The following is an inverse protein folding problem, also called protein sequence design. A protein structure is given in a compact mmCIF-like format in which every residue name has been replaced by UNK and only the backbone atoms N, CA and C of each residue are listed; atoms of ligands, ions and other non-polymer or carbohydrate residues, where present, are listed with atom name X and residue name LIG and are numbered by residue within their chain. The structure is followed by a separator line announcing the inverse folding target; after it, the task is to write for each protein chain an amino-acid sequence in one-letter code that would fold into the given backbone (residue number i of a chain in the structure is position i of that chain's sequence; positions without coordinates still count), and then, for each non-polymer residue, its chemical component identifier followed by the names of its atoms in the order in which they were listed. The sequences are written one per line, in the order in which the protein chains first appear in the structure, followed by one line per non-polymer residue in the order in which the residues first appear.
data_IF_775188751597
#
_entry.id   IF_775188751597
#
_cell.length_a   1.000
_cell.length_b   1.000
_cell.length_c   1.000
_cell.angle_alpha   90.00
_cell.angle_beta   90.00
_cell.angle_gamma   90.00
#
_symmetry.space_group_name_H-M   'P 1'
#
loop_
_entity.id
_entity.type
_entity.pdbx_description
1 polymer ?
#
# COMPACT_ATOMS: atom_id res chain seq x y z
N UNK A 1 8.78 -0.92 18.88
CA UNK A 1 7.68 -1.77 18.04
C UNK A 1 6.68 -0.79 18.04
N UNK A 2 6.53 0.23 16.82
CA UNK A 2 5.30 0.44 16.46
C UNK A 2 4.09 -0.46 16.06
N UNK A 3 3.75 -0.65 16.98
CA UNK A 3 2.39 -1.21 16.88
C UNK A 3 1.51 -0.47 16.22
N UNK A 4 0.97 -0.11 15.01
CA UNK A 4 0.07 0.24 14.34
C UNK A 4 -1.58 -0.48 14.38
N UNK A 5 -2.69 0.21 14.71
CA UNK A 5 -3.86 -0.22 14.68
C UNK A 5 -4.84 0.00 13.44
N UNK A 6 -5.09 -1.13 13.41
CA UNK A 6 -6.53 -1.47 12.24
C UNK A 6 -7.34 0.17 11.38
N UNK A 7 -6.97 1.26 12.66
CA UNK A 7 -7.73 2.73 11.62
C UNK A 7 -6.13 3.43 11.17
N UNK A 8 -5.43 3.06 10.57
CA UNK A 8 -4.31 3.75 10.22
C UNK A 8 -4.68 4.83 9.04
N UNK A 9 -4.96 5.86 8.99
CA UNK A 9 -5.29 7.17 7.92
C UNK A 9 -3.95 6.48 6.74
N UNK A 10 -2.77 6.11 7.52
CA UNK A 10 -1.97 5.85 6.24
C UNK A 10 -1.73 4.88 5.18
N UNK A 11 -2.95 3.63 5.90
CA UNK A 11 -3.36 2.46 4.73
C UNK A 11 -4.33 2.92 4.07
N UNK A 12 -5.60 3.72 4.52
CA UNK A 12 -6.09 4.02 3.73
C UNK A 12 -5.90 5.04 2.05
N UNK A 13 -4.46 5.70 2.74
CA UNK A 13 -4.08 6.94 2.23
C UNK A 13 -3.38 6.05 0.90
N UNK A 14 -2.58 5.21 1.66
CA UNK A 14 -1.75 4.09 0.56
C UNK A 14 -2.82 3.75 -0.16
N UNK A 15 -3.70 2.52 0.12
CA UNK A 15 -4.88 2.30 -0.83
C UNK A 15 -5.41 3.36 -1.89
N UNK A 16 -5.25 4.52 -1.21
CA UNK A 16 -5.76 5.73 -2.35
C UNK A 16 -5.14 6.17 -3.58
N UNK A 17 -3.70 5.92 -3.19
CA UNK A 17 -2.86 6.62 -3.97
C UNK A 17 -2.41 5.09 -5.04
N UNK A 18 -2.62 4.03 -4.63
CA UNK A 18 -2.29 3.13 -5.58
C UNK A 18 -3.51 2.89 -6.69
N UNK A 19 -4.90 3.55 -5.75
CA UNK A 19 -5.90 3.22 -6.96
C UNK A 19 -5.88 4.48 -7.43
N UNK A 20 -5.48 5.53 -7.33
CA UNK A 20 -5.29 6.81 -8.47
C UNK A 20 -4.12 6.86 -9.15
N UNK A 21 -3.37 5.62 -8.86
CA UNK A 21 -2.53 6.02 -10.12
C UNK A 21 -1.81 4.39 -10.05
N UNK A 22 -2.06 3.39 -10.76
CA UNK A 22 -1.36 2.46 -10.18
C UNK A 22 -0.37 2.35 -11.28
N UNK A 23 0.76 0.97 -11.17
CA UNK A 23 1.95 1.02 -11.19
C UNK A 23 2.90 1.67 -10.81
N UNK A 24 2.65 2.70 -9.66
CA UNK A 24 3.49 3.39 -8.70
C UNK A 24 4.79 1.88 -8.33
N UNK A 25 5.47 2.43 -8.21
CA UNK A 25 6.75 1.54 -7.10
C UNK A 25 7.00 1.87 -5.63
N UNK A 26 7.29 1.00 -4.86
CA UNK A 26 7.15 1.24 -3.58
C UNK A 26 7.97 2.45 -3.20
N UNK A 27 9.28 3.16 -3.80
CA UNK A 27 9.39 4.08 -3.45
C UNK A 27 9.12 5.51 -3.92
N UNK A 28 8.52 5.32 -5.26
CA UNK A 28 7.59 6.83 -5.56
C UNK A 28 5.99 6.60 -4.43
N UNK A 29 5.19 5.32 -4.40
CA UNK A 29 4.86 5.49 -3.31
C UNK A 29 4.82 6.26 -1.63
N UNK A 30 6.42 5.88 -1.29
CA UNK A 30 7.03 6.18 0.03
C UNK A 30 7.60 7.76 -0.12
N UNK A 31 7.32 8.20 -1.56
CA UNK A 31 7.58 9.62 -1.74
C UNK A 31 6.63 10.39 -1.35
N UNK A 32 5.49 10.40 -2.07
CA UNK A 32 4.32 10.60 -1.46
C UNK A 32 3.60 10.25 -0.39
N UNK A 33 3.49 9.84 0.36
CA UNK A 33 3.40 9.04 2.08
C UNK A 33 4.23 10.00 2.65
N UNK A 34 5.58 10.64 2.14
CA UNK A 34 6.73 11.04 3.21
C UNK A 34 7.37 10.01 4.31
N UNK A 35 7.28 8.82 3.91
CA UNK A 35 7.97 7.71 4.76
C UNK A 35 8.90 7.39 4.19
N UNK A 36 9.65 6.35 4.30
CA UNK A 36 11.12 5.71 3.93
C UNK A 36 10.68 4.44 3.34
N UNK A 37 10.87 3.79 2.05
CA UNK A 37 10.67 2.88 1.38
C UNK A 37 10.21 1.22 1.82
N UNK A 38 11.67 1.04 2.86
CA UNK A 38 11.13 0.05 3.97
C UNK A 38 10.03 -0.08 4.54
N UNK A 39 9.36 1.38 5.10
CA UNK A 39 8.04 0.91 5.91
C UNK A 39 6.91 0.80 4.78
N UNK A 40 6.92 1.21 3.56
CA UNK A 40 5.92 0.82 2.74
C UNK A 40 5.92 -0.63 2.07
N UNK A 41 6.68 -1.65 1.87
CA UNK A 41 7.49 -2.92 1.73
C UNK A 41 7.14 -3.26 2.97
N UNK A 42 7.24 -3.30 4.50
CA UNK A 42 7.17 -3.53 5.41
C UNK A 42 5.08 -3.80 5.61
N UNK A 43 4.42 -2.82 4.88
CA UNK A 43 3.03 -2.34 5.08
C UNK A 43 2.13 -3.48 3.90
N UNK A 44 2.94 -3.17 2.50
CA UNK A 44 2.16 -4.43 1.89
C UNK A 44 1.44 -5.87 2.36
N UNK A 45 2.64 -6.43 3.06
CA UNK A 45 1.81 -7.85 3.40
C UNK A 45 0.72 -7.94 4.46
N UNK A 46 0.47 -6.91 5.25
CA UNK A 46 -0.39 -5.86 6.15
C UNK A 46 -1.83 -5.65 5.15
N UNK A 47 -1.60 -4.91 3.98
CA UNK A 47 -3.03 -4.74 3.47
C UNK A 47 -3.35 -5.73 2.70
N UNK A 48 -2.94 -7.36 2.36
CA UNK A 48 -3.18 -8.37 1.77
C UNK A 48 -3.94 -8.54 2.73
N UNK A 49 -3.49 -9.28 4.43
CA UNK A 49 -3.93 -9.43 5.05
C UNK A 49 -5.51 -8.86 5.99
N UNK A 50 -5.22 -7.27 5.92
CA UNK A 50 -7.00 -6.46 5.63
C UNK A 50 -7.71 -6.37 4.51
N UNK A 51 -7.59 -7.35 3.70
CA UNK A 51 -8.49 -7.17 2.69
C UNK A 51 -8.29 -6.41 1.22
N UNK A 52 -7.34 -5.67 0.97
CA UNK A 52 -6.86 -4.87 0.43
C UNK A 52 -5.95 -6.01 -0.52
N UNK A 53 -6.39 -6.63 -1.49
CA UNK A 53 -5.58 -6.89 -2.55
C UNK A 53 -4.90 -6.47 -3.85
N UNK A 54 -3.58 -6.26 -3.43
CA UNK A 54 -2.32 -5.88 -4.43
C UNK A 54 -1.55 -6.50 -4.88
N UNK A 55 -1.37 -6.66 -6.24
CA UNK A 55 -0.31 -7.03 -7.55
C UNK A 55 0.85 -6.14 -7.56
N UNK A 56 1.88 -6.62 -7.02
CA UNK A 56 3.18 -5.99 -8.05
C UNK A 56 3.89 -6.92 -9.29
N UNK A 57 4.06 -6.23 -10.16
CA UNK A 57 4.53 -6.05 -11.14
C UNK A 57 6.26 -6.75 -11.50
N UNK A 58 6.56 -7.22 -12.20
CA UNK A 58 7.64 -7.68 -12.77
C UNK A 58 8.68 -6.35 -12.70
N UNK A 59 8.61 -5.24 -12.35
CA UNK A 59 9.28 -3.83 -12.11
C UNK A 59 8.79 -3.39 -11.15
N UNK A 60 7.65 -4.00 -10.14
CA UNK A 60 8.11 -3.22 -8.97
C UNK A 60 6.80 -2.10 -8.61
N UNK A 61 6.01 -2.45 -9.90
CA UNK A 61 4.81 -1.50 -9.60
C UNK A 61 3.80 -2.12 -9.09
N UNK A 62 2.73 -1.27 -8.18
CA UNK A 62 1.52 -1.73 -7.50
C UNK A 62 0.49 -1.64 -8.45
N UNK A 63 -0.54 -2.12 -8.25
CA UNK A 63 -1.73 -2.14 -8.71
C UNK A 63 -2.88 -2.76 -7.84
N UNK A 64 -3.82 -1.98 -7.52
CA UNK A 64 -4.97 -2.29 -6.98
C UNK A 64 -5.90 -3.73 -7.82
N UNK A 65 -6.32 -4.88 -7.25
CA UNK A 65 -6.64 -5.49 -7.72
C UNK A 65 -8.46 -5.11 -7.94
N UNK A 66 -8.80 -5.40 -6.28
CA UNK A 66 -10.12 -4.90 -5.71
C UNK A 66 -10.39 -4.94 -4.33
N UNK A 67 -11.70 -3.90 -3.61
CA UNK A 67 -11.51 -3.96 -2.68
C UNK A 67 -12.78 -5.31 -2.34
N UNK A 68 -12.41 -6.31 -1.79
CA UNK A 68 -13.58 -6.89 -1.15
C UNK A 68 -14.42 -5.89 -0.41
N UNK A 69 -15.84 -5.47 -0.79
CA UNK A 69 -16.87 -5.17 0.02
C UNK A 69 -17.55 -5.93 0.82
N UNK A 70 -17.21 -6.36 1.86
CA UNK A 70 -17.53 -6.66 3.32
C UNK A 70 -18.76 -6.24 3.38
#
# INVERSE_FOLDING_TARGET
MAFWRKNDEAFEEMQQLIEQHPGLNATELARLLNVAPSTVLRRLPSMADAGHLLWEDDQGGLWAFLKTRG
#
